data_IF_899813487529
#
_entry.id   IF_899813487529
#
_cell.length_a   1.000
_cell.length_b   1.000
_cell.length_c   1.000
_cell.angle_alpha   90.00
_cell.angle_beta   90.00
_cell.angle_gamma   90.00
#
_symmetry.space_group_name_H-M   'P 1'
#
loop_
_entity.id
_entity.type
_entity.pdbx_description
1 polymer ?
#
# COMPACT_ATOMS: atom_id res chain seq x y z
N UNK A 1 -22.56 -12.08 13.10
CA UNK A 1 -21.07 -11.96 12.47
C UNK A 1 -19.67 -12.88 13.50
N UNK A 2 -19.25 -13.83 13.38
CA UNK A 2 -18.24 -14.36 14.49
C UNK A 2 -17.27 -13.09 14.09
N UNK A 3 -16.84 -13.01 15.86
CA UNK A 3 -15.66 -12.02 15.54
C UNK A 3 -14.03 -12.24 15.50
N UNK A 4 -14.29 -13.79 15.01
CA UNK A 4 -12.90 -14.25 14.95
C UNK A 4 -12.48 -14.39 13.81
N UNK A 5 -13.13 -14.39 12.41
CA UNK A 5 -12.38 -14.12 11.05
C UNK A 5 -11.48 -13.27 10.39
N UNK A 6 -9.90 -13.69 10.52
CA UNK A 6 -9.15 -12.84 10.33
C UNK A 6 -9.29 -12.71 8.53
N UNK A 7 -9.29 -11.25 8.48
CA UNK A 7 -9.21 -10.94 6.45
C UNK A 7 -8.20 -10.95 6.31
N UNK A 8 -8.10 -11.42 5.29
CA UNK A 8 -6.33 -11.88 4.11
C UNK A 8 -7.82 -10.81 2.91
N UNK A 9 -6.02 -10.38 2.07
CA UNK A 9 -6.22 -10.62 0.78
C UNK A 9 -5.51 -11.06 -0.22
N UNK A 10 -5.74 -11.34 -1.09
CA UNK A 10 -4.96 -12.05 -2.51
C UNK A 10 -3.62 -11.25 -2.82
N UNK A 11 -2.81 -11.69 -3.23
CA UNK A 11 -1.34 -11.12 -3.23
C UNK A 11 -1.37 -11.30 -4.78
N UNK A 12 -1.95 -12.24 -5.44
CA UNK A 12 -1.52 -12.99 -6.86
C UNK A 12 -2.20 -12.04 -8.24
N UNK A 13 -1.75 -11.74 -9.00
CA UNK A 13 -2.75 -11.10 -10.14
C UNK A 13 -3.96 -11.63 -10.39
N UNK A 14 -3.96 -12.86 -10.50
CA UNK A 14 -4.82 -14.07 -10.39
C UNK A 14 -4.99 -14.63 -9.71
N UNK A 15 -5.82 -15.13 -8.50
CA UNK A 15 -5.74 -15.98 -7.21
C UNK A 15 -7.04 -16.99 -7.86
N UNK A 16 -6.78 -18.20 -8.02
CA UNK A 16 -7.91 -19.52 -8.22
C UNK A 16 -8.33 -19.97 -7.43
N UNK A 17 -9.72 -19.68 -6.68
CA UNK A 17 -10.14 -20.73 -5.62
C UNK A 17 -10.79 -22.25 -6.50
N UNK A 18 -10.80 -22.96 -5.78
CA UNK A 18 -10.40 -24.64 -5.79
C UNK A 18 -11.71 -25.25 -5.52
N UNK A 19 -12.34 -25.97 -5.64
CA UNK A 19 -13.11 -27.20 -4.70
C UNK A 19 -12.37 -28.13 -3.76
N UNK A 20 -11.65 -28.18 -3.89
CA UNK A 20 -10.82 -29.14 -3.25
C UNK A 20 -9.62 -28.33 -2.77
N UNK A 21 -8.43 -29.00 -1.76
CA UNK A 21 -6.99 -28.96 -1.23
C UNK A 21 -6.40 -29.02 -2.42
N UNK A 22 -6.67 -29.05 -3.64
CA UNK A 22 -5.94 -29.50 -5.26
C UNK A 22 -6.09 -28.77 -5.87
N UNK A 23 -5.49 -28.56 -7.14
CA UNK A 23 -5.48 -27.84 -8.29
C UNK A 23 -6.21 -28.35 -9.58
N UNK A 24 -7.09 -29.47 -8.96
CA UNK A 24 -7.76 -30.05 -10.50
C UNK A 24 -9.03 -29.86 -10.84
N UNK A 25 -9.72 -28.74 -9.75
CA UNK A 25 -10.87 -28.82 -9.69
C UNK A 25 -11.46 -27.05 -9.54
N UNK A 26 -10.63 -26.00 -10.73
CA UNK A 26 -10.93 -24.73 -10.37
C UNK A 26 -12.20 -24.62 -10.22
N UNK A 27 -12.71 -23.33 -9.62
CA UNK A 27 -14.05 -22.76 -9.47
C UNK A 27 -14.17 -21.40 -9.36
N UNK A 28 -13.24 -20.13 -9.02
CA UNK A 28 -13.15 -18.98 -9.34
C UNK A 28 -12.20 -18.47 -9.12
N UNK A 29 -12.17 -16.84 -10.23
CA UNK A 29 -10.88 -16.42 -9.94
C UNK A 29 -10.97 -15.39 -9.02
N UNK A 30 -10.12 -14.88 -8.15
CA UNK A 30 -10.21 -13.76 -7.47
C UNK A 30 -9.29 -12.89 -8.10
N UNK A 31 -9.04 -11.21 -7.79
CA UNK A 31 -9.22 -10.24 -8.31
C UNK A 31 -7.94 -10.36 -7.38
N UNK A 32 -7.16 -9.14 -8.03
CA UNK A 32 -5.44 -8.95 -6.83
C UNK A 32 -6.35 -7.59 -5.91
N UNK A 33 -6.15 -7.92 -4.75
CA UNK A 33 -6.00 -7.27 -3.49
C UNK A 33 -7.73 -7.78 -3.36
N UNK A 34 -8.15 -8.49 -3.56
CA UNK A 34 -9.71 -9.55 -2.98
C UNK A 34 -9.56 -9.75 -1.75
N UNK A 35 -10.24 -9.34 -1.32
CA UNK A 35 -10.97 -9.75 0.45
C UNK A 35 -11.49 -11.19 0.42
N UNK A 36 -10.98 -11.50 1.61
CA UNK A 36 -11.24 -13.45 2.01
C UNK A 36 -11.25 -13.56 3.28
N UNK A 37 -12.27 -14.24 3.58
CA UNK A 37 -12.08 -14.90 5.23
C UNK A 37 -10.91 -15.82 5.24
N UNK A 38 -10.16 -16.20 6.08
CA UNK A 38 -10.19 -17.38 6.34
C UNK A 38 -10.75 -18.37 7.60
N UNK A 39 -11.43 -19.44 6.96
CA UNK A 39 -12.23 -20.24 7.21
C UNK A 39 -11.00 -21.31 8.81
N UNK A 40 -10.25 -22.23 7.52
CA UNK A 40 -9.20 -23.16 8.16
C UNK A 40 -8.25 -22.73 7.25
N UNK A 41 -6.90 -22.90 8.38
CA UNK A 41 -5.46 -23.11 7.32
C UNK A 41 -4.94 -24.34 7.21
N UNK A 42 -4.71 -25.07 6.62
CA UNK A 42 -4.41 -26.65 6.21
C UNK A 42 -2.88 -26.30 6.31
N UNK A 43 -1.96 -25.49 6.25
CA UNK A 43 -1.02 -25.46 5.90
C UNK A 43 -0.27 -24.72 4.31
N UNK A 44 -0.43 -25.77 3.27
CA UNK A 44 -0.41 -25.46 1.89
C UNK A 44 -1.41 -24.32 1.34
N UNK A 45 -2.54 -25.31 1.71
CA UNK A 45 -4.09 -24.42 1.39
C UNK A 45 -5.24 -24.07 2.81
N UNK A 46 -5.61 -23.08 2.56
CA UNK A 46 -7.03 -22.90 3.31
C UNK A 46 -7.84 -22.78 2.84
N UNK A 47 -9.00 -23.20 3.81
CA UNK A 47 -10.06 -22.50 3.02
C UNK A 47 -10.46 -21.51 3.58
N UNK A 48 -10.97 -20.58 2.30
CA UNK A 48 -11.73 -19.29 2.58
C UNK A 48 -13.40 -19.32 2.08
N UNK A 49 -13.72 -17.54 2.46
CA UNK A 49 -14.84 -17.27 1.99
C UNK A 49 -14.59 -15.58 1.90
N UNK A 50 -15.48 -15.78 0.65
CA UNK A 50 -15.05 -14.37 -0.19
C UNK A 50 -16.44 -13.34 0.49
N UNK A 51 -16.42 -11.82 0.35
CA UNK A 51 -17.21 -11.06 0.93
C UNK A 51 -18.85 -11.20 0.31
N UNK A 52 -18.70 -11.80 -1.05
CA UNK A 52 -20.17 -12.37 -1.62
C UNK A 52 -20.32 -13.65 -1.25
N UNK A 53 -20.01 -14.12 -0.07
CA UNK A 53 -20.11 -15.21 0.32
C UNK A 53 -19.73 -16.86 -0.04
N UNK A 54 -18.78 -17.00 -1.56
CA UNK A 54 -17.93 -17.89 -1.86
C UNK A 54 -17.32 -18.47 -1.30
N UNK A 55 -17.59 -20.19 -0.93
CA UNK A 55 -16.48 -20.77 0.09
C UNK A 55 -15.57 -21.72 -1.04
N UNK A 56 -14.19 -22.02 -1.11
CA UNK A 56 -13.51 -22.91 -1.37
C UNK A 56 -11.85 -22.55 -1.09
N UNK A 57 -10.78 -23.55 -1.53
CA UNK A 57 -9.80 -23.51 -1.39
C UNK A 57 -8.93 -22.81 -1.85
N UNK A 58 -7.66 -22.14 -1.51
CA UNK A 58 -6.88 -21.49 -2.34
C UNK A 58 -5.59 -21.67 -1.55
N UNK A 59 -4.61 -21.58 -2.16
CA UNK A 59 -3.00 -21.65 -1.91
C UNK A 59 -3.14 -20.49 -0.87
N UNK A 60 -2.54 -20.99 0.52
CA UNK A 60 -1.81 -20.35 1.81
C UNK A 60 -0.92 -19.05 1.40
N UNK A 61 -0.33 -19.47 0.72
CA UNK A 61 0.80 -18.56 -0.30
C UNK A 61 0.24 -17.24 -0.95
N UNK A 62 -0.76 -17.06 -1.50
CA UNK A 62 -1.46 -16.57 -2.30
C UNK A 62 -1.98 -15.38 -1.37
N UNK A 63 -2.33 -15.75 0.08
CA UNK A 63 -2.84 -14.57 0.53
C UNK A 63 -2.03 -13.67 1.76
N UNK A 64 -2.05 -13.02 1.80
CA UNK A 64 -1.77 -11.79 2.88
C UNK A 64 -2.64 -11.23 3.80
N UNK A 65 -1.97 -10.77 4.89
CA UNK A 65 -3.38 -9.95 5.55
C UNK A 65 -1.94 -9.12 6.47
N UNK A 66 -0.60 -8.48 5.70
CA UNK A 66 0.23 -8.20 6.24
C UNK A 66 -0.23 -6.36 5.76
N UNK A 67 -0.02 -5.35 6.62
CA UNK A 67 -0.65 -3.89 6.17
C UNK A 67 0.59 -2.81 7.27
N UNK A 68 0.47 -2.11 6.29
CA UNK A 68 1.69 -0.60 7.09
C UNK A 68 0.69 0.27 7.36
N UNK A 69 0.85 0.89 8.80
CA UNK A 69 0.05 2.34 9.28
C UNK A 69 1.27 3.27 9.36
N UNK A 70 0.96 4.01 8.96
CA UNK A 70 1.93 5.48 9.24
C UNK A 70 1.28 6.57 9.72
N UNK A 71 1.76 7.00 10.90
CA UNK A 71 1.05 7.69 11.69
C UNK A 71 2.17 9.68 11.39
N UNK A 72 1.63 10.39 11.14
CA UNK A 72 1.77 11.62 11.43
C UNK A 72 2.81 11.87 12.15
N UNK A 73 1.68 12.40 12.97
CA UNK A 73 1.50 13.03 14.47
C UNK A 73 2.75 12.18 14.78
N UNK A 74 3.23 10.68 15.05
CA UNK A 74 3.56 10.03 16.29
C UNK A 74 5.16 9.75 15.06
N UNK A 75 4.77 10.06 14.15
CA UNK A 75 6.33 9.93 12.85
C UNK A 75 6.66 8.80 13.12
N UNK A 76 5.98 7.39 12.89
CA UNK A 76 5.89 6.62 13.38
C UNK A 76 5.42 5.46 12.38
N UNK A 77 6.43 4.59 11.62
CA UNK A 77 5.54 3.22 10.39
C UNK A 77 5.32 2.35 11.40
N UNK A 78 4.40 1.66 11.37
CA UNK A 78 3.85 0.41 12.22
C UNK A 78 3.60 -0.76 10.58
N UNK A 79 4.26 -2.17 10.68
CA UNK A 79 3.88 -3.04 9.91
C UNK A 79 2.88 -3.88 11.36
N UNK A 80 2.09 -4.58 10.48
CA UNK A 80 0.71 -5.87 11.09
C UNK A 80 0.89 -6.64 10.65
N UNK A 81 0.21 -7.76 11.00
CA UNK A 81 -0.19 -9.03 10.35
C UNK A 81 -1.55 -8.78 10.95
N UNK A 82 -2.61 -8.52 10.24
CA UNK A 82 -3.85 -8.93 11.06
C UNK A 82 -4.23 -7.75 12.02
N UNK A 83 -4.43 -7.99 13.09
CA UNK A 83 -4.52 -7.35 14.26
C UNK A 83 -2.80 -7.06 14.97
N UNK A 84 -1.90 -7.98 14.74
CA UNK A 84 -0.68 -8.05 15.66
C UNK A 84 0.08 -7.34 15.03
N UNK A 85 0.34 -6.49 15.98
CA UNK A 85 1.80 -5.69 15.32
C UNK A 85 2.99 -6.16 15.65
N UNK A 86 3.54 -6.10 13.76
CA UNK A 86 4.86 -6.80 13.82
C UNK A 86 6.51 -6.41 14.06
N UNK A 87 6.37 -4.98 14.02
CA UNK A 87 7.08 -3.70 14.03
C UNK A 87 6.55 -2.29 13.93
N UNK A 88 7.46 -1.90 14.77
CA UNK A 88 7.16 -0.06 15.18
C UNK A 88 8.42 0.34 14.77
N UNK A 89 9.08 1.88 13.43
CA UNK A 89 9.96 2.47 13.63
C UNK A 89 9.76 4.19 13.81
N UNK A 90 10.33 4.59 14.24
CA UNK A 90 10.60 6.30 13.94
C UNK A 90 10.82 6.16 12.51
N UNK A 91 10.03 7.42 11.90
CA UNK A 91 10.25 7.36 10.36
C UNK A 91 10.48 9.42 10.22
N UNK A 92 10.89 9.33 9.11
CA UNK A 92 11.66 10.76 8.86
C UNK A 92 10.52 10.59 7.16
N UNK A 93 9.24 12.23 7.36
CA UNK A 93 8.57 12.43 6.52
C UNK A 93 8.86 13.68 5.78
N UNK A 94 8.34 13.95 5.12
CA UNK A 94 8.14 15.09 4.01
C UNK A 94 8.60 16.83 4.78
N UNK A 95 8.76 17.81 4.12
CA UNK A 95 9.39 18.89 5.14
C UNK A 95 8.35 19.63 6.12
N UNK A 96 7.32 19.52 5.48
CA UNK A 96 5.98 19.82 5.32
C UNK A 96 4.55 18.99 5.97
N UNK A 97 5.05 17.88 6.62
CA UNK A 97 4.23 16.60 6.48
C UNK A 97 3.04 16.80 7.20
N UNK A 98 2.96 17.92 8.35
CA UNK A 98 1.70 18.40 8.99
C UNK A 98 0.49 18.58 7.90
N UNK A 99 1.12 19.21 7.21
CA UNK A 99 -0.03 18.94 6.26
C UNK A 99 0.00 17.88 5.36
N UNK A 100 -1.07 18.45 4.76
CA UNK A 100 -2.21 16.70 3.65
C UNK A 100 -1.31 17.14 2.47
N UNK A 101 -0.72 16.53 1.59
CA UNK A 101 -0.59 16.60 0.00
C UNK A 101 -1.28 16.70 -1.35
N UNK A 102 -1.36 17.82 -1.68
CA UNK A 102 -2.52 18.82 -2.36
C UNK A 102 -2.18 19.12 -3.70
N UNK A 103 -0.45 19.00 -3.58
CA UNK A 103 0.45 19.19 -4.82
C UNK A 103 1.17 19.27 -5.01
N UNK A 104 2.33 19.01 -6.74
CA UNK A 104 3.82 18.67 -6.57
C UNK A 104 4.73 19.80 -5.77
N UNK A 105 5.64 19.51 -5.13
CA UNK A 105 6.41 20.82 -5.14
C UNK A 105 7.77 20.78 -5.20
N UNK A 106 8.43 21.78 -5.56
CA UNK A 106 9.56 22.28 -5.92
C UNK A 106 10.20 23.28 -5.40
N UNK A 107 11.54 23.82 -5.79
CA UNK A 107 12.48 24.44 -5.04
C UNK A 107 11.97 26.08 -5.05
N UNK A 108 10.66 26.69 -5.60
CA UNK A 108 10.31 27.53 -5.61
C UNK A 108 9.26 27.30 -4.42
N UNK A 109 8.59 26.15 -4.21
CA UNK A 109 7.48 26.14 -3.62
C UNK A 109 7.55 24.60 -2.99
N UNK A 110 8.47 24.80 -1.72
CA UNK A 110 8.52 23.92 -0.69
C UNK A 110 7.95 23.59 0.05
N UNK A 111 7.11 23.95 0.45
CA UNK A 111 5.77 23.91 1.53
C UNK A 111 4.74 22.68 0.72
N UNK A 112 4.87 22.67 -0.64
CA UNK A 112 4.58 21.17 -1.31
C UNK A 112 4.77 20.23 -0.85
N UNK A 113 6.15 19.96 -0.44
CA UNK A 113 7.17 18.58 0.07
C UNK A 113 6.65 18.08 1.35
N UNK A 114 5.23 17.72 1.13
CA UNK A 114 4.02 16.96 2.69
C UNK A 114 3.96 15.97 2.35
N UNK A 115 3.88 14.46 3.25
CA UNK A 115 3.71 13.18 3.03
C UNK A 115 1.91 13.56 2.65
N UNK A 116 1.29 12.36 1.82
CA UNK A 116 0.17 12.40 1.93
C UNK A 116 -0.74 12.07 2.72
N UNK A 117 -1.45 12.13 3.36
CA UNK A 117 -2.29 11.44 4.38
C UNK A 117 -3.49 10.42 3.01
N UNK A 118 -3.96 9.17 3.95
CA UNK A 118 -5.07 8.33 2.66
C UNK A 118 -5.07 6.91 2.90
N UNK A 119 -5.57 6.36 2.56
CA UNK A 119 -5.12 4.88 2.21
C UNK A 119 -5.01 4.51 0.78
N UNK A 120 -3.47 3.51 1.33
CA UNK A 120 -2.82 3.49 -0.74
C UNK A 120 -2.70 1.98 -0.34
N UNK A 121 -1.51 1.56 -1.18
CA UNK A 121 -1.17 0.35 -1.43
C UNK A 121 0.16 0.41 -2.24
N UNK A 122 1.25 -0.75 -1.64
CA UNK A 122 2.43 -0.50 -2.65
C UNK A 122 2.34 -0.84 -4.08
N UNK A 123 2.14 0.11 -4.50
CA UNK A 123 2.19 -0.25 -5.77
C UNK A 123 3.30 -0.95 -7.14
N UNK A 124 4.75 -0.80 -6.31
CA UNK A 124 5.76 -1.53 -7.18
C UNK A 124 6.97 -1.41 -5.33
N UNK A 125 7.67 -2.64 -5.54
CA UNK A 125 9.15 -2.56 -5.28
C UNK A 125 10.46 -2.46 -5.62
N UNK A 126 10.65 -1.21 -5.15
CA UNK A 126 12.52 -0.98 -5.88
C UNK A 126 13.55 -1.45 -5.48
N UNK A 127 14.14 -2.74 -5.68
CA UNK A 127 14.91 -2.96 -5.18
C UNK A 127 16.62 -2.46 -5.68
N UNK A 128 16.54 -1.43 -6.31
CA UNK A 128 17.71 -1.01 -6.62
C UNK A 128 17.84 0.72 -6.98
N UNK A 129 17.21 1.53 -5.36
CA UNK A 129 16.20 2.76 -5.16
C UNK A 129 17.52 3.12 -4.94
N UNK A 130 17.80 4.61 -5.24
CA UNK A 130 19.03 5.69 -4.99
C UNK A 130 18.86 5.77 -3.36
N UNK A 131 17.45 5.56 -2.47
CA UNK A 131 17.76 5.43 -1.15
C UNK A 131 17.59 4.02 -0.32
N UNK A 132 18.68 2.73 -0.80
CA UNK A 132 19.15 1.58 -0.72
C UNK A 132 17.59 1.14 -1.24
N UNK A 133 16.39 0.91 -1.04
CA UNK A 133 15.22 0.34 -1.35
C UNK A 133 13.84 0.75 -1.40
N UNK A 134 12.84 0.80 -2.02
CA UNK A 134 11.55 1.53 -1.95
C UNK A 134 10.56 0.71 -2.37
N UNK A 135 9.82 0.74 -1.20
CA UNK A 135 8.19 0.45 -1.54
C UNK A 135 7.42 1.59 -2.14
N UNK A 136 7.10 1.66 -3.84
CA UNK A 136 6.34 2.92 -3.94
C UNK A 136 5.15 2.70 -3.89
N UNK A 137 4.15 3.85 -3.66
CA UNK A 137 2.57 3.48 -3.51
C UNK A 137 1.84 4.56 -4.37
N UNK A 138 1.16 3.62 -4.62
CA UNK A 138 0.06 4.20 -5.52
C UNK A 138 -0.54 5.83 -5.75
N UNK A 139 0.18 6.45 -5.07
CA UNK A 139 -0.23 8.13 -5.04
C UNK A 139 0.19 8.71 -6.26
N UNK A 140 -0.47 9.72 -6.96
CA UNK A 140 -1.96 10.29 -6.69
C UNK A 140 -3.17 8.77 -6.76
N UNK A 141 -4.08 8.76 -6.05
CA UNK A 141 -4.91 7.45 -5.80
C UNK A 141 -6.24 8.37 -6.58
N UNK A 142 -7.20 7.20 -6.48
CA UNK A 142 -8.59 8.32 -7.46
C UNK A 142 -8.88 9.07 -6.52
N UNK A 143 -8.97 9.08 -4.95
CA UNK A 143 -9.74 10.25 -4.23
C UNK A 143 -8.63 11.70 -4.16
N UNK A 144 -7.23 11.13 -4.63
CA UNK A 144 -6.46 12.38 -4.90
C UNK A 144 -6.97 13.11 -5.86
N UNK A 145 -6.59 12.24 -7.19
CA UNK A 145 -7.39 12.55 -8.67
C UNK A 145 -9.05 13.70 -8.79
N UNK A 146 -9.71 13.22 -8.01
CA UNK A 146 -11.28 13.44 -7.71
C UNK A 146 -10.76 15.22 -7.11
N UNK A 147 -9.78 15.10 -5.93
CA UNK A 147 -9.37 16.29 -5.03
C UNK A 147 -8.95 17.26 -6.57
N UNK A 148 -7.52 17.31 -7.11
CA UNK A 148 -6.85 17.25 -8.03
C UNK A 148 -8.00 18.22 -9.46
N UNK A 149 -9.13 16.94 -9.33
CA UNK A 149 -9.89 17.94 -10.96
C UNK A 149 -10.59 19.00 -10.81
N UNK A 150 -11.16 18.72 -9.06
CA UNK A 150 -11.90 19.51 -8.36
C UNK A 150 -11.42 21.07 -8.50
N UNK A 151 -10.05 21.10 -8.10
CA UNK A 151 -9.38 22.13 -7.79
C UNK A 151 -8.65 22.83 -9.25
N UNK A 152 -8.43 21.85 -9.77
CA UNK A 152 -7.82 22.66 -11.10
C UNK A 152 -6.45 22.19 -11.46
N UNK A 153 -5.83 21.29 -10.24
CA UNK A 153 -4.52 20.86 -10.20
C UNK A 153 -4.28 19.92 -11.44
N UNK A 154 -5.13 19.36 -11.68
CA UNK A 154 -4.38 18.44 -12.84
C UNK A 154 -5.54 19.01 -13.93
N UNK A 155 -5.22 17.62 -15.33
CA UNK A 155 -6.04 17.50 -16.12
C UNK A 155 -7.08 16.93 -16.37
N UNK A 156 -8.25 16.38 -17.43
CA UNK A 156 -8.80 15.52 -17.41
C UNK A 156 -8.07 14.50 -17.79
N UNK A 157 -7.31 14.33 -18.61
CA UNK A 157 -6.19 13.30 -19.18
C UNK A 157 -5.74 12.18 -17.99
N UNK A 158 -4.89 13.38 -17.26
CA UNK A 158 -4.64 13.11 -15.68
C UNK A 158 -5.18 12.30 -14.86
N UNK A 159 -7.03 12.64 -14.88
CA UNK A 159 -7.73 12.31 -14.00
C UNK A 159 -8.03 11.24 -13.76
N UNK A 160 -8.46 10.57 -15.65
CA UNK A 160 -8.78 9.64 -16.08
C UNK A 160 -7.65 8.46 -16.18
N UNK A 161 -6.47 9.07 -16.27
CA UNK A 161 -5.49 8.23 -15.93
C UNK A 161 -4.97 7.38 -15.18
N UNK A 162 -5.06 8.22 -13.79
CA UNK A 162 -5.21 7.55 -12.21
C UNK A 162 -6.43 7.09 -12.33
N UNK A 163 -7.32 7.25 -12.75
CA UNK A 163 -8.66 6.61 -12.32
C UNK A 163 -8.44 5.58 -13.11
N UNK A 164 -8.15 4.85 -14.41
CA UNK A 164 -7.92 3.98 -15.00
C UNK A 164 -6.86 2.62 -14.27
N UNK A 165 -5.39 3.49 -13.51
CA UNK A 165 -4.71 3.13 -12.58
C UNK A 165 -5.10 2.30 -11.75
N UNK A 166 -6.01 3.17 -11.15
CA UNK A 166 -7.01 2.45 -10.01
C UNK A 166 -7.15 1.19 -10.07
N UNK A 167 -8.19 1.22 -11.07
CA UNK A 167 -9.32 0.02 -11.75
C UNK A 167 -8.40 -1.11 -11.54
N UNK A 168 -7.01 -0.73 -12.85
CA UNK A 168 -6.48 -2.39 -13.55
C UNK A 168 -5.09 -2.62 -11.94
N UNK A 169 -5.07 -1.35 -10.75
CA UNK A 169 -3.99 -1.93 -9.83
C UNK A 169 -2.56 -1.99 -10.24
N UNK A 170 -2.72 -0.65 -11.52
CA UNK A 170 -0.95 -0.37 -11.41
C UNK A 170 -0.60 0.53 -10.95
N UNK A 171 0.56 0.88 -11.33
CA UNK A 171 1.20 1.71 -11.01
C UNK A 171 0.14 3.68 -12.02
N UNK A 172 0.16 4.66 -10.81
CA UNK A 172 -0.46 5.87 -11.60
C UNK A 172 0.80 6.24 -12.36
N UNK A 173 0.15 7.38 -12.73
CA UNK A 173 1.36 8.77 -13.86
C UNK A 173 2.21 9.23 -12.25
N UNK A 174 3.29 9.05 -11.99
CA UNK A 174 3.96 9.67 -11.54
C UNK A 174 4.75 11.09 -11.84
N UNK A 175 3.86 11.82 -13.06
CA UNK A 175 4.38 13.26 -13.14
C UNK A 175 3.22 13.97 -13.20
N UNK A 176 2.60 14.07 -12.42
CA UNK A 176 1.63 15.02 -12.12
C UNK A 176 1.31 16.32 -11.47
N UNK A 177 0.38 17.14 -11.35
CA UNK A 177 -0.05 18.14 -10.63
C UNK A 177 0.36 18.17 -9.28
N UNK A 178 -0.65 16.82 -9.33
CA UNK A 178 -0.35 16.52 -8.01
C UNK A 178 0.73 16.07 -6.87
N UNK A 179 1.80 15.21 -8.11
CA UNK A 179 3.02 14.57 -7.58
C UNK A 179 3.13 13.36 -8.15
N UNK A 180 3.87 12.47 -7.75
CA UNK A 180 3.67 11.06 -7.96
C UNK A 180 4.91 10.70 -6.92
N UNK A 181 5.42 9.52 -7.37
CA UNK A 181 6.82 9.11 -6.49
C UNK A 181 7.02 9.14 -4.92
N UNK A 182 5.77 8.91 -4.23
CA UNK A 182 5.79 8.73 -3.05
C UNK A 182 5.95 7.50 -2.37
N UNK A 183 7.57 7.21 -1.94
CA UNK A 183 8.29 6.15 -1.53
C UNK A 183 7.99 5.56 0.09
N UNK A 184 7.78 5.00 0.66
CA UNK A 184 8.59 4.26 1.93
C UNK A 184 9.94 3.55 1.43
N UNK A 185 11.12 3.97 1.48
CA UNK A 185 12.05 3.62 1.73
C UNK A 185 13.30 3.83 2.33
N UNK A 186 14.56 3.45 2.61
CA UNK A 186 16.02 3.63 3.43
C UNK A 186 16.25 4.37 3.22
N UNK A 187 17.77 5.12 3.73
CA UNK A 187 18.23 5.44 4.63
C UNK A 187 17.71 6.91 5.15
N UNK A 188 16.51 6.77 5.82
CA UNK A 188 16.19 7.23 7.08
C UNK A 188 17.30 7.23 8.48
N UNK A 189 17.09 8.70 8.75
CA UNK A 189 18.52 8.52 9.68
C UNK A 189 18.00 8.07 11.05
N UNK A 190 16.95 7.54 11.07
CA UNK A 190 15.91 6.91 12.47
C UNK A 190 15.64 7.76 13.51
N UNK A 191 16.25 9.40 13.48
CA UNK A 191 15.74 10.37 14.44
C UNK A 191 14.65 11.74 13.89
N UNK A 192 13.35 10.89 13.26
CA UNK A 192 12.98 11.67 12.99
C UNK A 192 12.75 13.39 12.50
N UNK A 193 14.08 13.32 11.33
CA UNK A 193 14.64 14.45 10.80
C UNK A 193 13.74 14.26 9.37
N UNK A 194 12.87 15.21 9.27
CA UNK A 194 12.30 15.37 8.35
C UNK A 194 12.35 16.12 7.43
N UNK A 195 12.92 15.31 6.27
CA UNK A 195 14.12 15.80 4.67
C UNK A 195 13.54 15.71 3.73
N UNK A 196 12.24 14.90 4.28
CA UNK A 196 11.87 14.39 2.17
C UNK A 196 11.31 14.76 1.74
N UNK A 197 10.81 15.20 0.14
CA UNK A 197 9.93 15.60 -0.32
C UNK A 197 8.47 15.33 -0.33
N UNK A 198 8.29 14.34 0.85
CA UNK A 198 6.81 13.78 0.82
C UNK A 198 6.91 12.41 0.61
N UNK A 199 8.15 11.20 0.85
CA UNK A 199 8.58 9.73 1.08
C UNK A 199 7.88 9.70 2.68
N UNK A 200 8.34 8.62 3.02
CA UNK A 200 8.59 8.25 4.17
C UNK A 200 9.77 7.53 4.70
N UNK A 201 10.74 7.81 5.07
CA UNK A 201 12.20 7.37 5.03
C UNK A 201 12.61 6.31 6.85
N UNK A 202 12.83 5.15 6.31
CA UNK A 202 13.16 4.15 7.80
C UNK A 202 14.52 3.91 7.38
N UNK A 203 15.71 3.48 8.45
CA UNK A 203 16.97 2.91 8.50
C UNK A 203 16.61 2.01 7.64
N UNK A 204 18.26 1.80 6.83
CA UNK A 204 18.33 0.20 6.04
C UNK A 204 18.13 -0.83 6.47
N UNK A 205 18.17 -1.10 8.02
CA UNK A 205 18.22 -2.80 8.18
C UNK A 205 17.12 -2.60 8.90
N UNK A 206 15.52 -1.40 9.34
CA UNK A 206 14.61 -1.39 9.23
C UNK A 206 13.83 -1.62 7.91
N UNK A 207 14.53 -1.10 6.52
CA UNK A 207 13.79 -1.52 5.14
C UNK A 207 14.11 -2.83 5.06
N UNK A 208 15.21 -3.74 5.16
CA UNK A 208 15.26 -4.60 5.37
C UNK A 208 14.23 -5.70 5.77
N UNK A 209 14.19 -5.41 7.19
CA UNK A 209 13.16 -6.27 8.07
C UNK A 209 11.84 -6.08 7.16
N UNK A 210 11.29 -5.32 6.80
CA UNK A 210 9.61 -4.98 6.00
C UNK A 210 10.01 -5.63 4.60
N UNK A 211 10.97 -5.61 3.88
CA UNK A 211 11.02 -6.04 2.80
C UNK A 211 10.59 -7.14 1.96
N UNK A 212 10.80 -8.31 2.78
CA UNK A 212 10.43 -9.74 3.05
C UNK A 212 9.39 -9.92 3.45
N UNK A 213 7.89 -8.87 4.16
CA UNK A 213 7.08 -9.03 5.14
C UNK A 213 5.99 -8.36 3.87
N UNK A 214 6.27 -7.43 3.11
CA UNK A 214 5.95 -6.61 2.19
C UNK A 214 5.18 -7.19 1.14
N UNK A 215 4.30 -7.08 -0.11
CA UNK A 215 3.84 -7.55 -1.43
C UNK A 215 3.51 -6.47 -1.46
N UNK A 216 3.68 -6.40 -3.53
CA UNK A 216 3.08 -5.34 -4.35
C UNK A 216 1.78 -5.75 -3.64
N UNK A 217 0.61 -4.86 -3.39
CA UNK A 217 -0.77 -4.24 -3.13
C UNK A 217 -0.72 -4.55 -2.03
N UNK A 218 0.37 -4.53 -0.96
CA UNK A 218 0.10 -4.17 0.62
C UNK A 218 -0.65 -2.87 1.25
N UNK A 219 -1.84 -3.10 1.51
CA UNK A 219 -2.32 -1.75 1.98
C UNK A 219 -1.37 -1.10 3.15
N UNK A 220 -1.87 0.46 2.86
CA UNK A 220 -0.48 1.39 3.81
C UNK A 220 -1.81 2.24 3.70
N UNK A 221 -1.85 2.35 5.43
CA UNK A 221 -2.52 3.31 5.74
C UNK A 221 -1.77 4.73 6.49
N UNK A 222 -1.74 6.05 5.94
CA UNK A 222 -1.14 7.03 6.61
C UNK A 222 -2.56 8.35 6.85
N UNK A 223 -2.00 8.13 8.36
CA UNK A 223 -2.77 8.99 9.27
C UNK A 223 -2.43 10.48 9.66
N UNK A 224 -2.95 11.29 10.03
CA UNK A 224 -2.35 12.66 10.42
C UNK A 224 -1.56 12.53 11.52
#
# INVERSE_FOLDING_TARGET
>A
MDPAMEVYYTVERSTTLYHAADSSRPYLNLRFREPVYVLENGGDWALVRTVDGANGMVRYGHLSNVWIRVSKSEQTLYVYRGPELLASYPTDLGYNFFSDKIKRGSLAEPDHWRTPTGRFYVASKNASSQFYKALVLNYPNREDAERGMRDGIITKDQYESIVRADESISMPPMDTGLGGWIEIHGDGTGARRNWTQGCIAITNAQMDQIWNWVDVGTPVLVEP
#
